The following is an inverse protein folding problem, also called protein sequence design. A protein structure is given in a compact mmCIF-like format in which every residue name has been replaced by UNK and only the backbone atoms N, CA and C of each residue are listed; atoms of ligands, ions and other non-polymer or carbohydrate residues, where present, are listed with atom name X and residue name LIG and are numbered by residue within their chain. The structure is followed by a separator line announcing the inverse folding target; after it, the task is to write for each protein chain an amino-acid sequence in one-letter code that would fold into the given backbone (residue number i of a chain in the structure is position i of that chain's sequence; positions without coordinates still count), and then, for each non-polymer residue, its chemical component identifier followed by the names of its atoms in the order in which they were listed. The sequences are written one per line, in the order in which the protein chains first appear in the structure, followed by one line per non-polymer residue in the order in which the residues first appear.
data_IF_414379490637
#
_entry.id   IF_414379490637
#
_cell.length_a   1.000
_cell.length_b   1.000
_cell.length_c   1.000
_cell.angle_alpha   90.00
_cell.angle_beta   90.00
_cell.angle_gamma   90.00
#
_symmetry.space_group_name_H-M   'P 1'
#
loop_
_entity.id
_entity.type
_entity.pdbx_description
1 polymer ?
#
# COMPACT_ATOMS: atom_id res chain seq x y z
N UNK A 1 -19.49 -8.98 -0.77
CA UNK A 1 -18.02 -8.16 -0.20
C UNK A 1 -18.02 -7.44 0.63
N UNK A 2 -17.03 -7.08 1.74
CA UNK A 2 -16.52 -6.31 2.64
C UNK A 2 -15.81 -5.12 1.94
N UNK A 3 -16.21 -3.81 1.30
CA UNK A 3 -15.61 -3.38 1.12
C UNK A 3 -14.65 -2.06 1.80
N UNK A 4 -15.60 -2.67 3.57
CA UNK A 4 -15.04 -1.32 4.66
C UNK A 4 -14.60 -2.62 5.70
N UNK A 5 -13.69 -3.36 4.83
CA UNK A 5 -12.98 -4.63 5.83
C UNK A 5 -11.50 -3.79 6.10
N UNK A 6 -11.07 -3.84 7.23
CA UNK A 6 -9.96 -3.30 7.82
C UNK A 6 -9.54 -4.17 9.58
N UNK A 7 -8.34 -4.68 8.96
CA UNK A 7 -7.87 -5.12 10.33
C UNK A 7 -6.07 -5.07 10.78
N UNK A 8 -6.25 -4.67 11.98
CA UNK A 8 -4.94 -3.83 12.08
C UNK A 8 -4.31 -5.64 12.59
N UNK A 9 -2.96 -5.55 11.74
CA UNK A 9 -2.11 -6.54 12.03
C UNK A 9 -0.84 -6.60 13.06
N UNK A 10 -0.60 -5.11 13.61
CA UNK A 10 0.53 -4.33 14.43
C UNK A 10 -0.11 -3.50 15.10
N UNK A 11 0.09 -3.66 15.95
CA UNK A 11 0.50 -2.56 16.93
C UNK A 11 1.55 -2.00 18.28
N UNK A 12 2.43 -0.97 18.21
CA UNK A 12 3.61 -0.60 18.97
C UNK A 12 3.01 0.51 19.63
N UNK A 13 3.94 0.63 20.69
CA UNK A 13 3.99 2.18 21.51
C UNK A 13 4.69 2.12 21.67
N UNK A 14 5.25 3.30 22.22
CA UNK A 14 6.47 3.85 22.37
C UNK A 14 6.58 4.13 24.36
N UNK A 15 7.66 5.10 24.48
CA UNK A 15 8.29 4.97 26.05
C UNK A 15 6.86 5.54 26.81
N UNK A 16 6.09 6.46 25.96
CA UNK A 16 4.76 6.89 27.10
C UNK A 16 3.87 6.39 26.56
N UNK A 17 3.52 4.96 26.29
CA UNK A 17 2.80 4.28 25.83
C UNK A 17 1.37 5.17 24.96
N UNK A 18 1.98 5.64 23.82
CA UNK A 18 1.72 5.99 22.87
C UNK A 18 1.35 5.47 22.02
N UNK A 19 0.58 5.49 20.91
CA UNK A 19 0.81 4.31 19.62
C UNK A 19 1.69 4.98 18.39
N UNK A 20 2.88 4.16 18.49
CA UNK A 20 3.58 5.34 17.37
C UNK A 20 3.78 3.74 16.08
N UNK A 21 3.20 2.38 15.97
CA UNK A 21 3.59 1.79 15.03
C UNK A 21 2.45 0.95 14.88
N UNK A 22 1.31 1.41 13.37
CA UNK A 22 0.45 0.74 13.12
C UNK A 22 0.69 0.17 11.87
N UNK A 23 0.18 -1.30 11.82
CA UNK A 23 -0.21 -1.94 10.38
C UNK A 23 -1.71 -2.26 10.40
N UNK A 24 -2.11 -2.37 8.81
CA UNK A 24 -3.40 -2.79 9.08
C UNK A 24 -3.45 -3.06 7.43
N UNK A 25 -4.40 -4.55 7.20
CA UNK A 25 -4.75 -4.72 6.01
C UNK A 25 -5.77 -3.70 5.62
N UNK A 26 -6.82 -3.40 4.93
CA UNK A 26 -7.27 -2.73 4.44
C UNK A 26 -7.94 -3.19 2.72
N UNK A 27 -9.22 -3.66 3.15
CA UNK A 27 -9.98 -4.18 1.80
C UNK A 27 -10.53 -2.51 0.50
N UNK A 28 -10.78 -3.37 -0.47
CA UNK A 28 -10.75 -1.75 -1.21
C UNK A 28 -11.57 -3.12 -2.87
N UNK A 29 -12.43 -1.88 -3.18
CA UNK A 29 -12.90 -2.95 -4.32
C UNK A 29 -12.57 -1.87 -5.26
N UNK A 30 -12.18 -2.83 -7.09
CA UNK A 30 -11.36 -1.99 -7.66
C UNK A 30 -12.51 -1.50 -8.39
N UNK A 31 -12.19 -0.16 -8.87
CA UNK A 31 -12.80 0.56 -9.71
C UNK A 31 -12.75 0.36 -11.33
N UNK A 32 -11.99 0.20 -11.75
CA UNK A 32 -11.01 -0.25 -13.39
C UNK A 32 -10.08 -0.97 -13.35
N UNK A 33 -9.69 -1.72 -14.31
CA UNK A 33 -8.91 -2.92 -14.69
C UNK A 33 -7.73 -2.03 -15.31
N UNK A 34 -7.32 -1.01 -14.89
CA UNK A 34 -6.36 -0.33 -15.46
C UNK A 34 -5.15 -0.04 -14.63
N UNK A 35 -3.60 -0.14 -14.68
CA UNK A 35 -2.53 0.52 -13.92
C UNK A 35 -2.44 2.12 -13.89
N UNK A 36 -2.93 3.12 -13.44
CA UNK A 36 -2.67 4.67 -14.01
C UNK A 36 -1.13 5.02 -13.46
N UNK A 37 -0.85 5.88 -13.50
CA UNK A 37 0.48 6.53 -12.97
C UNK A 37 0.52 8.27 -13.06
N UNK A 38 0.91 8.70 -11.79
CA UNK A 38 1.60 9.99 -11.72
C UNK A 38 2.45 9.89 -11.61
N UNK A 39 3.13 11.69 -11.53
CA UNK A 39 4.76 12.05 -11.28
C UNK A 39 4.58 12.65 -9.70
N UNK A 40 5.90 12.63 -9.01
CA UNK A 40 6.01 13.07 -7.42
C UNK A 40 7.40 13.31 -7.71
N UNK A 41 7.92 14.36 -6.89
CA UNK A 41 9.16 14.50 -7.09
C UNK A 41 9.45 14.87 -5.61
N UNK A 42 10.96 13.99 -5.46
CA UNK A 42 11.46 13.85 -3.98
C UNK A 42 12.67 13.95 -4.22
N UNK A 43 13.57 14.56 -2.92
CA UNK A 43 14.87 14.56 -3.36
C UNK A 43 16.07 14.81 -4.50
N UNK A 44 15.06 16.19 -5.57
CA UNK A 44 15.41 16.45 -6.57
C UNK A 44 15.19 15.24 -7.71
N UNK A 45 14.38 14.40 -7.40
CA UNK A 45 14.27 13.09 -8.00
C UNK A 45 12.77 12.84 -8.38
N UNK A 46 12.08 13.12 -9.95
CA UNK A 46 11.33 12.80 -10.48
C UNK A 46 11.12 11.04 -10.25
N UNK A 47 9.70 10.56 -9.72
CA UNK A 47 9.37 9.15 -9.60
C UNK A 47 8.05 9.26 -10.38
N UNK A 48 8.06 8.16 -11.43
CA UNK A 48 6.48 7.91 -11.96
C UNK A 48 5.78 6.78 -10.94
N UNK A 49 4.97 6.97 -10.50
CA UNK A 49 3.69 5.99 -9.20
C UNK A 49 3.00 5.85 -10.03
N UNK A 50 3.08 3.89 -9.90
CA UNK A 50 1.98 3.32 -10.42
C UNK A 50 1.30 3.31 -9.01
N UNK A 51 -0.49 2.78 -9.80
CA UNK A 51 -1.27 2.99 -8.81
C UNK A 51 -2.79 2.23 -9.62
N UNK A 52 -3.82 1.70 -8.54
CA UNK A 52 -5.32 1.02 -9.49
C UNK A 52 -6.32 2.09 -8.57
N UNK A 53 -7.18 2.58 -9.43
CA UNK A 53 -8.03 3.55 -8.94
C UNK A 53 -9.10 2.29 -8.23
N UNK A 54 -9.31 2.55 -6.97
CA UNK A 54 -9.81 1.98 -5.97
C UNK A 54 -11.19 2.67 -5.07
N UNK A 55 -12.01 2.04 -4.48
CA UNK A 55 -13.05 2.78 -3.76
C UNK A 55 -12.71 1.79 -2.10
N UNK A 56 -12.55 2.36 -0.92
CA UNK A 56 -13.23 1.58 0.31
C UNK A 56 -13.90 2.61 0.75
N UNK A 57 -14.45 1.38 2.06
CA UNK A 57 -15.99 1.92 2.89
C UNK A 57 -15.65 2.27 3.67
N UNK A 58 -15.63 3.74 4.17
CA UNK A 58 -15.69 4.53 5.69
C UNK A 58 -16.57 4.60 6.45
N UNK A 59 -17.16 4.09 7.39
CA UNK A 59 -18.37 4.30 7.78
C UNK A 59 -19.66 4.33 7.07
N UNK A 60 -19.78 3.53 5.73
CA UNK A 60 -20.89 3.60 5.11
C UNK A 60 -21.01 4.24 4.08
N UNK A 61 -19.62 5.46 3.60
CA UNK A 61 -19.58 6.23 2.62
C UNK A 61 -18.27 5.42 1.84
N UNK A 62 -18.45 5.16 0.38
CA UNK A 62 -17.17 5.06 -0.33
C UNK A 62 -16.63 5.73 -0.60
N UNK A 63 -14.76 5.93 -0.76
CA UNK A 63 -14.66 6.97 -0.71
C UNK A 63 -13.21 6.66 -1.80
N UNK A 64 -13.34 7.49 -3.27
CA UNK A 64 -12.07 6.82 -4.16
C UNK A 64 -10.64 7.43 -3.64
N UNK A 65 -9.99 6.52 -3.98
CA UNK A 65 -8.43 6.28 -3.60
C UNK A 65 -7.81 5.74 -4.65
N UNK A 66 -6.34 5.72 -4.18
CA UNK A 66 -5.17 5.10 -5.33
C UNK A 66 -4.53 4.20 -4.51
N UNK A 67 -4.99 2.85 -4.79
CA UNK A 67 -3.90 1.79 -4.38
C UNK A 67 -2.49 1.66 -4.89
N UNK A 68 -1.56 2.71 -4.50
CA UNK A 68 -0.27 2.46 -4.70
C UNK A 68 0.19 1.21 -4.80
N UNK A 69 1.22 1.09 -6.19
CA UNK A 69 1.92 -0.17 -6.48
C UNK A 69 3.16 -0.27 -6.11
N UNK A 70 4.05 0.75 -6.50
CA UNK A 70 5.09 0.96 -6.42
C UNK A 70 5.40 2.47 -7.47
N UNK A 71 7.11 2.41 -7.39
CA UNK A 71 7.13 3.26 -7.96
C UNK A 71 8.80 3.38 -8.66
N UNK A 72 9.40 4.38 -9.86
CA UNK A 72 10.20 4.13 -10.87
C UNK A 72 11.14 5.22 -11.61
N UNK A 73 12.11 5.87 -11.02
CA UNK A 73 12.93 7.18 -11.41
C UNK A 73 12.31 7.22 -12.42
N UNK A 74 11.89 8.58 -13.04
CA UNK A 74 12.02 9.43 -14.45
C UNK A 74 10.44 9.73 -14.59
N UNK A 75 10.07 10.68 -15.17
CA UNK A 75 8.84 11.53 -15.34
C UNK A 75 7.84 10.53 -16.59
N UNK A 76 6.56 9.93 -16.47
CA UNK A 76 5.97 9.49 -17.41
C UNK A 76 6.52 7.83 -17.58
N UNK A 77 7.23 7.38 -17.32
CA UNK A 77 7.54 6.15 -17.48
C UNK A 77 6.37 5.08 -17.68
N UNK A 78 6.96 4.62 -18.81
CA UNK A 78 5.93 3.43 -19.35
C UNK A 78 6.03 2.21 -18.09
N UNK A 79 5.28 1.27 -18.09
CA UNK A 79 5.35 0.23 -17.33
C UNK A 79 6.17 -0.86 -18.08
N UNK A 80 5.99 -1.58 -19.17
CA UNK A 80 7.22 -1.77 -20.20
C UNK A 80 8.65 -1.27 -20.51
N UNK A 81 9.30 -0.18 -20.00
CA UNK A 81 10.39 0.24 -19.59
C UNK A 81 10.76 0.43 -18.31
N UNK A 82 9.81 -0.24 -17.36
CA UNK A 82 10.72 -0.13 -16.25
C UNK A 82 11.94 -1.22 -16.12
N UNK A 83 13.13 -0.55 -15.69
CA UNK A 83 14.02 -1.51 -15.79
C UNK A 83 13.86 -2.26 -14.52
N UNK A 84 14.38 -3.81 -14.85
CA UNK A 84 14.75 -4.61 -14.50
C UNK A 84 15.36 -4.49 -13.09
N UNK A 85 14.40 -4.39 -11.39
CA UNK A 85 14.60 -4.48 -10.68
C UNK A 85 13.80 -3.95 -9.53
N UNK A 86 13.89 -3.59 -8.25
CA UNK A 86 12.91 -4.05 -7.19
C UNK A 86 11.90 -2.87 -7.74
N UNK A 87 11.77 -2.11 -8.21
CA UNK A 87 10.72 -1.42 -8.64
C UNK A 87 9.75 -1.56 -9.90
N UNK A 88 10.09 -2.58 -10.55
CA UNK A 88 9.41 -3.57 -11.56
C UNK A 88 8.59 -4.25 -10.45
N UNK A 89 8.46 -5.05 -9.55
CA UNK A 89 8.32 -5.75 -8.41
C UNK A 89 6.49 -5.60 -7.43
N UNK A 90 5.34 -6.21 -7.45
CA UNK A 90 4.41 -6.11 -6.63
C UNK A 90 5.06 -7.46 -5.66
N UNK A 91 4.67 -7.07 -4.24
CA UNK A 91 4.56 -8.97 -3.44
C UNK A 91 2.86 -8.90 -3.42
N UNK A 92 2.59 -9.86 -4.19
CA UNK A 92 1.47 -10.57 -4.22
C UNK A 92 1.01 -11.75 -4.30
N UNK A 93 -0.36 -12.23 -4.05
CA UNK A 93 -1.16 -13.77 -3.91
C UNK A 93 -2.42 -13.15 -4.41
N UNK A 94 -2.83 -14.32 -5.37
CA UNK A 94 -4.17 -14.48 -5.60
C UNK A 94 -4.88 -15.88 -4.87
N UNK A 95 -5.97 -15.96 -4.39
CA UNK A 95 -6.47 -16.79 -3.40
C UNK A 95 -7.98 -16.67 -4.04
N UNK A 96 -8.83 -17.56 -3.42
CA UNK A 96 -9.99 -18.39 -3.71
C UNK A 96 -10.67 -17.76 -2.39
N UNK A 97 -11.56 -17.49 -2.49
CA UNK A 97 -12.75 -17.16 -1.29
C UNK A 97 -12.24 -18.40 0.06
N UNK A 98 -12.99 -19.83 -1.00
CA UNK A 98 -12.98 -20.48 0.11
C UNK A 98 -11.75 -21.15 1.08
N UNK A 99 -10.33 -20.21 1.01
CA UNK A 99 -9.10 -20.48 1.33
C UNK A 99 -8.84 -19.62 2.56
N UNK A 100 -8.64 -20.23 3.84
CA UNK A 100 -8.96 -18.99 5.05
C UNK A 100 -7.73 -18.25 4.98
N UNK A 101 -8.52 -17.02 5.29
CA UNK A 101 -7.47 -15.90 5.46
C UNK A 101 -7.59 -15.47 7.00
N UNK A 102 -6.12 -15.32 7.24
CA UNK A 102 -5.89 -15.07 8.71
C UNK A 102 -4.85 -13.51 8.51
N UNK A 103 -5.09 -12.34 8.44
CA UNK A 103 -4.35 -11.29 8.73
C UNK A 103 -3.35 -11.11 9.15
N UNK A 104 -2.53 -12.01 10.52
CA UNK A 104 -1.71 -11.66 11.02
C UNK A 104 -1.43 -12.72 10.75
N UNK A 105 -1.66 -13.81 10.68
CA UNK A 105 -0.25 -14.94 9.84
C UNK A 105 0.17 -14.84 8.47
N UNK A 106 -1.26 -13.73 7.40
CA UNK A 106 -0.54 -13.56 6.03
C UNK A 106 0.52 -12.38 6.41
N UNK A 107 0.32 -11.21 7.54
CA UNK A 107 1.33 -9.83 7.76
C UNK A 107 2.65 -10.54 8.14
N UNK A 108 2.52 -11.63 8.99
CA UNK A 108 3.98 -12.37 9.43
C UNK A 108 4.80 -12.89 8.61
N UNK A 109 4.07 -13.68 7.71
CA UNK A 109 4.25 -14.47 6.96
C UNK A 109 4.64 -13.69 5.22
N UNK A 110 4.19 -12.79 5.18
CA UNK A 110 4.69 -11.75 3.95
C UNK A 110 5.59 -10.89 4.40
N UNK A 111 5.93 -10.78 5.69
CA UNK A 111 7.26 -9.81 5.74
C UNK A 111 8.39 -10.26 6.39
N UNK A 112 8.21 -11.76 5.96
CA UNK A 112 9.66 -12.81 6.38
C UNK A 112 10.87 -12.53 5.03
N UNK A 113 11.93 -12.90 5.59
CA UNK A 113 13.03 -13.14 4.63
C UNK A 113 12.82 -13.67 3.60
N UNK A 114 13.36 -13.11 2.61
CA UNK A 114 12.82 -13.57 0.96
C UNK A 114 13.02 -15.05 0.72
N UNK A 115 13.95 -16.03 1.08
CA UNK A 115 13.66 -17.37 0.95
C UNK A 115 12.72 -18.15 2.43
N UNK A 116 12.28 -17.62 3.07
CA UNK A 116 10.92 -18.22 3.42
C UNK A 116 9.41 -17.73 3.02
N UNK A 117 9.25 -16.86 2.21
CA UNK A 117 8.35 -15.62 1.62
C UNK A 117 7.79 -15.95 0.14
N UNK A 118 9.12 -16.20 -0.60
CA UNK A 118 9.31 -16.01 -1.86
C UNK A 118 7.76 -17.38 -2.79
N UNK A 119 8.19 -18.12 -1.63
CA UNK A 119 6.83 -19.30 -1.90
C UNK A 119 5.46 -19.13 -2.04
N UNK A 120 5.11 -18.02 -0.86
CA UNK A 120 3.79 -17.90 -0.73
C UNK A 120 3.31 -16.92 -1.44
N UNK A 121 4.15 -15.69 -1.33
CA UNK A 121 4.26 -14.38 -1.75
C UNK A 121 5.30 -14.16 -2.71
N UNK A 122 5.21 -14.58 -3.69
CA UNK A 122 5.87 -14.25 -4.99
C UNK A 122 6.06 -12.53 -5.11
N UNK A 123 6.56 -11.95 -5.96
CA UNK A 123 7.20 -10.60 -6.23
C UNK A 123 6.68 -10.96 -7.99
N UNK A 124 5.65 -10.11 -8.10
CA UNK A 124 5.12 -10.69 -9.78
C UNK A 124 6.06 -9.46 -10.31
N UNK A 125 5.55 -9.05 -11.63
CA UNK A 125 6.04 -7.85 -12.35
C UNK A 125 5.29 -7.35 -12.72
N UNK A 126 5.32 -5.60 -12.47
CA UNK A 126 3.99 -4.67 -12.73
C UNK A 126 3.50 -5.25 -14.04
N UNK A 127 4.24 -5.57 -15.47
CA UNK A 127 3.83 -5.72 -16.52
C UNK A 127 2.49 -7.23 -16.31
N UNK A 128 2.84 -7.91 -15.62
CA UNK A 128 2.55 -9.40 -15.15
C UNK A 128 0.76 -9.19 -14.96
N UNK A 129 1.12 -7.95 -13.78
CA UNK A 129 -0.07 -7.59 -13.14
C UNK A 129 -0.61 -7.22 -14.24
N UNK A 130 -0.32 -6.35 -14.67
CA UNK A 130 -1.03 -5.26 -15.31
C UNK A 130 -1.76 -6.60 -17.18
N UNK A 131 -1.25 -7.12 -17.41
CA UNK A 131 -1.55 -8.26 -18.12
C UNK A 131 -2.73 -9.05 -17.59
N UNK A 132 -2.29 -9.33 -16.13
CA UNK A 132 -3.56 -10.41 -15.17
C UNK A 132 -5.08 -9.14 -15.21
N UNK A 133 -4.79 -7.80 -14.63
CA UNK A 133 -6.49 -7.51 -14.47
C UNK A 133 -7.50 -7.38 -15.43
N UNK A 134 -7.15 -7.42 -16.32
CA UNK A 134 -8.28 -7.66 -17.71
C UNK A 134 -8.39 -9.12 -17.63
N UNK A 135 -8.12 -10.21 -17.23
CA UNK A 135 -8.49 -11.61 -17.02
C UNK A 135 -9.37 -11.82 -15.44
N UNK A 136 -9.38 -11.03 -14.51
CA UNK A 136 -9.83 -11.07 -13.00
C UNK A 136 -11.19 -11.39 -13.01
N UNK A 137 -11.71 -11.80 -11.94
CA UNK A 137 -13.33 -11.95 -12.48
C UNK A 137 -14.26 -10.53 -11.90
N UNK A 138 -14.99 -10.46 -11.99
CA UNK A 138 -15.99 -9.29 -12.08
C UNK A 138 -15.95 -9.02 -10.31
N UNK A 139 -16.29 -10.22 -9.59
CA UNK A 139 -16.55 -10.07 -8.01
C UNK A 139 -15.33 -10.85 -7.58
N UNK A 140 -14.42 -9.92 -7.39
CA UNK A 140 -13.21 -9.98 -6.25
C UNK A 140 -13.03 -8.76 -5.06
N UNK A 141 -12.13 -9.12 -4.06
CA UNK A 141 -12.04 -7.79 -3.17
C UNK A 141 -10.30 -7.54 -3.49
N UNK A 142 -9.26 -6.45 -3.37
CA UNK A 142 -8.14 -6.47 -3.19
C UNK A 142 -8.16 -6.13 -1.55
N UNK A 143 -7.17 -6.72 -0.90
CA UNK A 143 -6.37 -6.66 0.13
C UNK A 143 -5.27 -6.22 0.16
N UNK A 144 -4.83 -5.00 0.86
CA UNK A 144 -3.38 -4.32 1.03
C UNK A 144 -2.87 -4.23 2.26
N UNK A 145 -1.58 -4.92 3.14
CA UNK A 145 -1.27 -4.60 4.12
C UNK A 145 -0.42 -3.45 3.98
N UNK A 146 -0.06 -2.52 5.07
CA UNK A 146 0.88 -1.48 4.69
C UNK A 146 1.56 -0.71 6.57
N UNK A 147 2.22 -0.06 6.52
CA UNK A 147 2.51 0.67 7.82
C UNK A 147 2.01 1.48 7.40
N UNK A 148 0.81 1.94 8.62
CA UNK A 148 -0.08 3.33 8.65
C UNK A 148 0.94 4.40 9.28
N UNK A 149 1.44 3.54 10.42
CA UNK A 149 2.39 4.80 11.64
C UNK A 149 3.39 4.22 11.26
N UNK A 150 4.69 4.43 11.35
CA UNK A 150 6.16 4.62 11.82
C UNK A 150 6.83 5.29 12.76
N UNK A 151 7.23 4.33 13.85
CA UNK A 151 8.22 4.79 14.74
C UNK A 151 8.77 6.36 14.51
N UNK A 152 8.94 7.43 14.92
CA UNK A 152 10.18 8.05 15.09
C UNK A 152 10.72 8.13 14.92
N UNK A 153 11.83 6.98 15.48
CA UNK A 153 12.94 6.97 15.47
C UNK A 153 13.49 6.39 14.63
N UNK A 154 12.88 5.60 13.42
CA UNK A 154 13.14 4.79 12.42
C UNK A 154 12.98 6.00 11.45
N UNK A 155 12.06 7.16 11.13
CA UNK A 155 12.26 8.45 10.11
C UNK A 155 13.54 8.34 9.06
N UNK A 156 14.37 8.58 10.22
CA UNK A 156 15.92 8.80 8.90
C UNK A 156 16.28 7.51 8.64
N UNK A 157 15.85 6.54 8.63
CA UNK A 157 16.32 5.20 7.68
C UNK A 157 15.54 4.97 6.63
N UNK A 158 14.20 5.44 6.86
CA UNK A 158 12.72 5.07 6.56
C UNK A 158 13.17 6.41 5.03
N UNK A 159 13.59 8.00 5.17
CA UNK A 159 14.05 8.83 4.49
C UNK A 159 15.19 8.19 3.61
N UNK A 160 16.49 7.59 4.35
CA UNK A 160 17.15 7.34 3.12
C UNK A 160 17.12 6.23 2.47
N UNK A 161 15.90 5.20 3.07
CA UNK A 161 15.37 3.88 2.04
C UNK A 161 14.43 4.81 1.22
N UNK A 162 13.72 5.79 1.07
CA UNK A 162 12.89 6.25 -0.06
C UNK A 162 14.47 6.80 -1.35
N UNK A 163 15.09 7.25 -0.44
CA UNK A 163 16.17 8.49 -1.17
C UNK A 163 17.15 7.16 -2.35
N UNK A 164 17.27 6.08 -1.92
CA UNK A 164 17.60 4.97 -2.18
C UNK A 164 16.85 4.19 -3.72
N UNK A 165 15.67 3.84 -3.13
CA UNK A 165 14.64 3.16 -3.77
C UNK A 165 13.20 3.88 -4.30
N UNK A 166 12.70 4.13 -5.29
CA UNK A 166 11.49 4.80 -5.60
C UNK A 166 10.52 4.22 -5.18
N UNK A 167 10.18 2.93 -5.10
CA UNK A 167 9.19 2.17 -5.42
C UNK A 167 9.28 2.36 -3.84
N UNK A 168 9.93 2.39 -2.60
CA UNK A 168 9.61 3.05 -1.11
C UNK A 168 9.25 4.20 -1.02
N UNK A 169 9.63 5.27 -1.76
CA UNK A 169 9.47 6.74 -1.92
C UNK A 169 8.09 6.80 -2.34
N UNK A 170 7.89 5.72 -3.57
CA UNK A 170 6.13 5.87 -3.64
C UNK A 170 5.46 5.26 -2.84
N UNK A 171 5.18 4.48 -1.70
CA UNK A 171 4.74 3.82 -0.90
C UNK A 171 5.04 5.01 0.60
N UNK A 172 5.93 5.46 0.71
CA UNK A 172 6.00 5.72 2.25
C UNK A 172 5.29 7.12 1.73
N UNK A 173 5.62 7.89 0.75
CA UNK A 173 5.27 9.33 0.76
C UNK A 173 3.70 10.00 1.38
N UNK A 174 2.48 9.18 0.91
CA UNK A 174 1.14 8.73 1.26
C UNK A 174 1.01 9.27 2.82
N UNK A 175 1.85 8.67 3.57
CA UNK A 175 1.42 8.43 5.00
C UNK A 175 2.52 9.41 5.65
N UNK A 176 3.34 10.34 5.26
CA UNK A 176 4.44 11.61 5.77
C UNK A 176 3.77 12.97 4.86
N UNK A 177 4.55 13.96 6.09
CA UNK A 177 4.69 15.21 5.66
C UNK A 177 5.70 15.79 5.20
N UNK A 178 6.10 15.96 4.23
CA UNK A 178 7.81 16.82 3.72
C UNK A 178 7.26 18.06 3.67
N UNK A 179 8.60 18.87 4.38
CA UNK A 179 8.86 20.05 4.06
C UNK A 179 9.66 20.81 2.95
N UNK A 180 9.69 21.66 3.05
CA UNK A 180 9.96 22.45 1.60
C UNK A 180 11.49 21.52 1.03
N UNK A 181 12.31 21.35 2.56
CA UNK A 181 13.70 20.97 1.50
C UNK A 181 13.81 19.17 2.04
N UNK A 182 12.17 18.17 1.94
CA UNK A 182 12.05 16.90 1.73
C UNK A 182 12.27 16.62 3.02
N UNK A 183 12.31 16.86 3.89
CA UNK A 183 12.55 16.81 5.71
C UNK A 183 11.11 15.72 5.97
N UNK A 184 11.28 14.66 6.16
CA UNK A 184 9.91 13.79 7.26
C UNK A 184 9.95 14.43 8.50
N UNK A 185 8.75 15.33 8.55
CA UNK A 185 8.25 16.39 9.72
C UNK A 185 7.30 16.04 10.72
N UNK A 186 6.54 15.25 9.83
CA UNK A 186 5.96 14.30 10.60
C UNK A 186 4.77 13.29 9.75
N UNK A 187 3.79 12.39 10.56
CA UNK A 187 3.42 11.67 9.45
C UNK A 187 1.77 12.66 9.11
N UNK A 188 1.36 12.23 7.98
CA UNK A 188 0.41 13.35 7.33
C UNK A 188 -0.89 12.92 7.98
N UNK A 189 -1.84 13.67 8.18
CA UNK A 189 -2.87 14.08 8.24
C UNK A 189 -3.93 12.90 7.93
N UNK A 190 -3.79 11.78 6.82
CA UNK A 190 -4.40 11.06 6.37
C UNK A 190 -3.31 9.95 7.18
N UNK A 191 -2.63 9.75 7.45
CA UNK A 191 -2.22 8.75 8.43
C UNK A 191 -2.90 8.46 10.14
N UNK A 192 -2.91 9.49 10.38
CA UNK A 192 -2.98 9.80 12.12
C UNK A 192 -5.10 9.63 11.82
N UNK A 193 -5.66 10.30 10.22
CA UNK A 193 -7.26 10.01 10.41
C UNK A 193 -7.69 8.95 10.28
N UNK A 194 -6.80 7.90 9.28
CA UNK A 194 -6.45 6.57 9.90
C UNK A 194 -6.60 6.18 10.49
N UNK A 195 -5.51 6.17 11.08
CA UNK A 195 -5.12 5.75 12.84
C UNK A 195 -6.77 5.52 13.74
N UNK A 196 -7.31 6.79 13.84
CA UNK A 196 -8.28 7.13 14.52
C UNK A 196 -9.51 6.59 14.14
N UNK A 197 -9.77 6.35 13.20
CA UNK A 197 -10.21 5.45 12.49
C UNK A 197 -10.43 4.03 12.71
N UNK A 198 -9.05 3.39 12.59
CA UNK A 198 -8.98 2.09 12.72
C UNK A 198 -9.88 1.48 14.40
N UNK A 199 -9.00 2.62 15.01
CA UNK A 199 -9.06 2.40 16.88
C UNK A 199 -10.34 2.75 17.19
N UNK A 200 -10.87 3.79 17.18
CA UNK A 200 -12.05 4.48 17.59
C UNK A 200 -13.13 4.84 16.83
N UNK A 201 -13.11 4.22 15.57
CA UNK A 201 -14.10 4.44 14.45
C UNK A 201 -14.18 6.16 14.39
N UNK A 202 -13.30 7.33 14.36
CA UNK A 202 -13.42 8.32 14.05
C UNK A 202 -13.77 8.25 12.38
N UNK A 203 -14.47 9.59 11.55
CA UNK A 203 -14.65 9.58 10.87
C UNK A 203 -13.73 10.30 9.27
N UNK A 204 -13.03 9.24 8.86
CA UNK A 204 -12.46 10.33 7.67
C UNK A 204 -12.67 11.55 7.16
N UNK A 205 -11.93 12.76 6.69
CA UNK A 205 -12.34 13.83 6.35
C UNK A 205 -12.46 13.68 4.87
N UNK A 206 -13.39 14.24 4.48
CA UNK A 206 -12.81 14.44 2.69
C UNK A 206 -11.89 14.89 2.29
N UNK A 207 -11.64 13.84 1.32
CA UNK A 207 -9.71 14.46 0.57
C UNK A 207 -9.51 13.15 -0.24
N UNK A 208 -8.76 13.26 -1.47
CA UNK A 208 -8.66 12.40 -2.32
C UNK A 208 -7.06 11.70 -1.61
N UNK A 209 -7.24 10.33 -0.73
CA UNK A 209 -6.24 9.37 -0.36
C UNK A 209 -5.60 8.39 -0.95
N UNK A 210 -3.98 8.15 -0.92
CA UNK A 210 -3.35 6.94 -1.25
C UNK A 210 -3.31 6.10 -0.53
N UNK A 211 -3.94 4.92 -0.23
CA UNK A 211 -3.29 3.66 0.18
C UNK A 211 -2.05 2.71 -0.62
N UNK A 212 -0.78 2.47 0.07
CA UNK A 212 0.22 2.03 -0.30
C UNK A 212 0.05 0.58 -0.07
N UNK A 213 0.78 -0.34 -1.50
CA UNK A 213 0.35 -1.72 -0.96
C UNK A 213 1.70 -2.67 -1.14
N UNK A 214 1.83 -3.03 0.33
CA UNK A 214 3.41 -3.11 0.52
C UNK A 214 3.42 -5.14 0.01
N UNK A 215 2.14 -5.72 0.55
CA UNK A 215 1.42 -6.99 -0.08
C UNK A 215 -0.16 -6.51 -0.44
N UNK A 216 -0.28 -7.17 -1.58
CA UNK A 216 -1.13 -7.02 -2.23
C UNK A 216 -1.85 -8.26 -2.59
N UNK A 217 -3.24 -8.92 -1.74
CA UNK A 217 -4.11 -10.42 -2.04
C UNK A 217 -4.84 -10.23 -2.38
N UNK A 218 -5.44 -10.91 -3.79
CA UNK A 218 -6.91 -10.65 -4.76
C UNK A 218 -7.44 -11.58 -4.25
N UNK A 219 -8.49 -11.70 -3.40
CA UNK A 219 -9.74 -12.84 -3.24
C UNK A 219 -10.56 -12.69 -4.27
N UNK A 220 -10.82 -13.77 -4.83
CA UNK A 220 -11.74 -14.14 -6.05
C UNK A 220 -13.17 -14.88 -5.48
N UNK A 221 -13.87 -15.06 -5.80
CA UNK A 221 -14.93 -16.20 -5.66
C UNK A 221 -14.71 -17.00 -6.49
N UNK A 222 -15.09 -18.59 -6.09
CA UNK A 222 -14.86 -19.79 -6.95
C UNK A 222 -15.97 -19.22 -8.09
N UNK A 223 -15.43 -19.88 -9.02
CA UNK A 223 -16.41 -20.21 -10.74
C UNK A 223 -16.54 -21.18 -10.30
#
# INVERSE_FOLDING_TARGET
MDWSYAHITRIGFNRLNEINDLWAFMGFQLIDRAIHQRNFDFLDQTITVYYLNVTHEFNGVLYPMQLVLGGTPGENIPIEDIPAGGTAYIQMQVRESSQPFDPYITHRDANRDYDLRESDYPLLFLKDLQALLPDLPDELILLADHPILFPKDDWTQIKLDMGRAAYLAARYQPFFELDDFDRLVDQSPFAYALRDHLLYNRDIPENYYAFPSNTLIIITNEE
#
